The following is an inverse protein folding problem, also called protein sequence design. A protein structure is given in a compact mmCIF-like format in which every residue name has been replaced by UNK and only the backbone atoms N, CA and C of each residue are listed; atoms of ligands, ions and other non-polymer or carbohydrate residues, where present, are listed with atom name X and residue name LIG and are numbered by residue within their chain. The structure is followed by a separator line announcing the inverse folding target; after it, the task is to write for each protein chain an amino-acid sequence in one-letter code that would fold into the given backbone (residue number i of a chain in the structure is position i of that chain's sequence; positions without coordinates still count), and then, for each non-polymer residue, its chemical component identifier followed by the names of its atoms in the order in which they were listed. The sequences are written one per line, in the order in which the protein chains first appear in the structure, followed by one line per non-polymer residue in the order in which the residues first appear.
data_IF_188055972477
#
_entry.id   IF_188055972477
#
_cell.length_a   1.000
_cell.length_b   1.000
_cell.length_c   1.000
_cell.angle_alpha   90.00
_cell.angle_beta   90.00
_cell.angle_gamma   90.00
#
_symmetry.space_group_name_H-M   'P 1'
#
loop_
_entity.id
_entity.type
_entity.pdbx_description
1 polymer ?
#
# COMPACT_ATOMS: atom_id res chain seq x y z
N UNK A 1 18.77 -15.93 -11.30
CA UNK A 1 17.44 -16.68 -10.74
C UNK A 1 16.11 -16.01 -11.77
N UNK A 2 14.98 -16.95 -12.12
CA UNK A 2 14.22 -16.66 -13.23
C UNK A 2 12.83 -16.11 -12.68
N UNK A 3 12.52 -14.43 -12.40
CA UNK A 3 11.54 -13.90 -11.61
C UNK A 3 10.12 -14.63 -11.54
N UNK A 4 10.24 -16.02 -12.81
CA UNK A 4 8.79 -16.22 -12.87
C UNK A 4 8.35 -17.26 -11.67
N UNK A 5 8.73 -17.45 -10.56
CA UNK A 5 8.40 -18.75 -9.88
C UNK A 5 8.00 -18.54 -8.31
N UNK A 6 8.92 -16.67 -8.07
CA UNK A 6 8.34 -16.53 -7.00
C UNK A 6 7.12 -16.36 -6.04
N UNK A 7 6.13 -15.58 -6.83
CA UNK A 7 4.70 -16.18 -6.98
C UNK A 7 4.51 -17.39 -6.42
N UNK A 8 4.21 -18.09 -7.71
CA UNK A 8 3.46 -19.60 -7.02
C UNK A 8 4.26 -20.21 -5.90
N UNK A 9 5.62 -19.82 -5.93
CA UNK A 9 6.51 -20.86 -4.29
C UNK A 9 6.24 -20.19 -3.26
N UNK A 10 5.41 -19.05 -3.45
CA UNK A 10 4.48 -18.04 -2.12
C UNK A 10 3.40 -18.46 -1.79
N UNK A 11 2.90 -18.86 -2.99
CA UNK A 11 1.00 -19.08 -3.02
C UNK A 11 1.50 -21.06 -2.88
N UNK A 12 2.58 -21.86 -3.33
CA UNK A 12 2.45 -23.20 -2.90
C UNK A 12 2.61 -23.10 -1.27
N UNK A 13 3.66 -22.30 -0.59
CA UNK A 13 3.75 -22.49 0.14
C UNK A 13 2.81 -21.90 1.55
N UNK A 14 2.25 -21.17 1.07
CA UNK A 14 0.45 -20.39 1.83
C UNK A 14 -0.43 -21.62 1.69
N UNK A 15 -0.50 -22.66 0.54
CA UNK A 15 -1.76 -23.30 0.45
C UNK A 15 -0.72 -24.84 1.23
N UNK A 16 0.34 -25.19 1.48
CA UNK A 16 1.31 -26.38 2.09
C UNK A 16 0.83 -25.53 3.68
N UNK A 17 1.04 -24.77 3.66
CA UNK A 17 1.23 -24.19 5.38
C UNK A 17 -0.62 -24.21 5.66
N UNK A 18 -1.50 -23.66 5.19
CA UNK A 18 -2.64 -23.91 5.34
C UNK A 18 -3.19 -25.22 5.87
N UNK A 19 -3.28 -26.04 4.71
CA UNK A 19 -2.86 -27.20 4.63
C UNK A 19 -2.71 -28.14 6.28
N UNK A 20 -1.23 -28.01 6.63
CA UNK A 20 -0.65 -28.60 7.33
C UNK A 20 -1.31 -28.05 8.93
N UNK A 21 -1.36 -26.55 8.77
CA UNK A 21 -2.09 -26.03 9.84
C UNK A 21 -3.05 -26.68 9.91
N UNK A 22 -4.69 -26.92 9.53
CA UNK A 22 -5.61 -27.21 9.63
C UNK A 22 -5.28 -28.11 9.79
N UNK A 23 -4.41 -29.53 9.36
CA UNK A 23 -4.10 -31.08 9.70
C UNK A 23 -4.20 -30.99 10.75
N UNK A 24 -3.37 -29.82 11.45
CA UNK A 24 -2.67 -30.02 13.29
C UNK A 24 -3.87 -29.44 13.73
N UNK A 25 -4.45 -28.59 13.29
CA UNK A 25 -5.89 -28.22 14.73
C UNK A 25 -6.93 -29.04 14.78
N UNK A 26 -7.07 -29.90 13.32
CA UNK A 26 -7.96 -31.01 13.46
C UNK A 26 -7.38 -32.38 14.14
N UNK A 27 -6.55 -32.71 14.23
CA UNK A 27 -5.91 -33.53 14.79
C UNK A 27 -6.23 -33.31 16.45
N UNK A 28 -6.09 -32.18 16.90
CA UNK A 28 -6.00 -31.55 18.60
C UNK A 28 -4.83 -32.03 19.07
N UNK A 29 -3.32 -31.94 18.24
CA UNK A 29 -2.59 -32.42 18.95
C UNK A 29 -1.84 -31.32 19.88
N UNK A 30 -1.01 -31.43 20.53
CA UNK A 30 -0.16 -30.47 21.64
C UNK A 30 0.84 -30.04 20.40
N UNK A 31 0.82 -28.50 20.19
CA UNK A 31 1.24 -27.69 18.82
C UNK A 31 2.77 -26.96 19.20
N UNK A 32 2.90 -26.97 20.87
CA UNK A 32 3.52 -26.08 21.65
C UNK A 32 5.36 -26.34 20.79
N UNK A 33 5.75 -27.40 20.66
CA UNK A 33 7.07 -28.35 20.33
C UNK A 33 6.76 -27.92 18.99
N UNK A 34 6.06 -28.01 17.96
CA UNK A 34 6.11 -26.95 16.33
C UNK A 34 5.49 -25.99 16.85
N UNK A 35 5.29 -25.05 17.05
CA UNK A 35 5.29 -23.65 17.18
C UNK A 35 6.57 -23.03 17.86
N UNK A 36 7.59 -23.95 18.47
CA UNK A 36 8.22 -23.28 18.88
C UNK A 36 9.56 -23.76 17.90
N UNK A 37 9.46 -24.50 17.39
CA UNK A 37 10.59 -24.93 16.18
C UNK A 37 9.95 -24.07 14.67
N UNK A 38 9.08 -23.66 14.43
CA UNK A 38 8.36 -23.26 12.62
C UNK A 38 8.34 -21.77 13.54
N UNK A 39 7.46 -20.95 14.31
CA UNK A 39 7.58 -19.59 13.95
C UNK A 39 8.57 -18.98 14.07
N UNK A 40 10.10 -18.92 14.95
CA UNK A 40 11.10 -18.27 14.42
C UNK A 40 11.35 -17.70 12.83
N UNK A 41 10.99 -18.58 12.03
CA UNK A 41 11.23 -18.44 10.31
C UNK A 41 10.17 -17.67 9.96
N UNK A 42 8.51 -17.35 10.44
CA UNK A 42 8.28 -16.97 10.29
C UNK A 42 8.28 -15.25 10.52
N UNK A 43 8.72 -14.73 11.64
CA UNK A 43 9.04 -13.91 12.48
C UNK A 43 10.69 -12.90 12.01
N UNK A 44 11.44 -14.17 11.56
CA UNK A 44 12.47 -13.30 10.68
C UNK A 44 12.47 -12.63 9.57
N UNK A 45 10.97 -13.61 8.59
CA UNK A 45 10.42 -12.42 7.75
C UNK A 45 9.96 -11.30 8.49
N UNK A 46 8.90 -11.27 8.89
CA UNK A 46 8.05 -10.11 9.24
C UNK A 46 9.53 -9.28 10.25
N UNK A 47 10.48 -9.41 10.51
CA UNK A 47 11.63 -8.97 11.05
C UNK A 47 12.31 -8.01 10.16
N UNK A 48 12.21 -9.32 9.10
CA UNK A 48 13.17 -8.37 8.01
C UNK A 48 12.52 -7.25 7.01
N UNK A 49 11.11 -7.73 6.96
CA UNK A 49 10.01 -6.77 6.34
C UNK A 49 10.34 -5.48 7.43
N UNK A 50 10.12 -5.37 8.71
CA UNK A 50 10.29 -4.41 9.69
C UNK A 50 11.40 -3.13 9.17
N UNK A 51 12.62 -4.20 9.23
CA UNK A 51 14.02 -3.39 9.12
C UNK A 51 14.34 -2.54 7.50
N UNK A 52 13.17 -2.78 6.40
CA UNK A 52 13.20 -2.06 5.55
C UNK A 52 12.45 -0.96 4.64
N UNK A 53 11.08 -1.21 5.78
CA UNK A 53 10.00 -0.33 5.61
C UNK A 53 10.59 1.27 5.80
N UNK A 54 11.19 1.74 6.39
CA UNK A 54 11.82 2.92 7.16
C UNK A 54 12.69 3.39 5.84
N UNK A 55 13.55 2.92 5.40
CA UNK A 55 14.89 3.04 4.15
C UNK A 55 13.87 3.17 2.91
N UNK A 56 13.39 2.50 2.44
CA UNK A 56 12.16 2.22 1.42
C UNK A 56 11.29 3.51 1.35
N UNK A 57 10.97 3.98 2.32
CA UNK A 57 9.65 4.65 2.33
C UNK A 57 10.63 6.49 2.53
N UNK A 58 11.64 6.61 3.39
CA UNK A 58 11.94 7.72 3.21
C UNK A 58 12.76 8.32 2.10
N UNK A 59 13.63 7.23 0.92
CA UNK A 59 14.20 7.63 -0.04
C UNK A 59 13.25 7.48 -1.40
N UNK A 60 12.27 6.95 -1.31
CA UNK A 60 11.20 6.77 -2.74
C UNK A 60 10.34 7.84 -2.26
N UNK A 61 10.13 8.73 -0.78
CA UNK A 61 9.05 10.16 -0.60
C UNK A 61 10.32 11.13 -1.71
N UNK A 62 11.31 10.87 -0.53
CA UNK A 62 12.36 12.58 -1.57
C UNK A 62 12.50 11.94 -2.88
N UNK A 63 13.04 11.34 -4.00
CA UNK A 63 12.81 10.78 -4.82
C UNK A 63 11.41 11.56 -5.75
N UNK A 64 10.28 10.58 -5.15
CA UNK A 64 9.29 11.47 -5.67
C UNK A 64 8.49 12.76 -5.46
N UNK A 65 8.75 13.33 -4.63
CA UNK A 65 8.75 14.67 -4.31
C UNK A 65 9.72 15.58 -5.15
N UNK A 66 10.71 15.41 -5.09
CA UNK A 66 11.98 16.32 -5.86
C UNK A 66 11.49 15.62 -7.44
N UNK A 67 10.59 14.87 -8.09
CA UNK A 67 10.45 14.75 -9.45
C UNK A 67 8.97 15.80 -9.79
N UNK A 68 8.53 16.41 -8.80
CA UNK A 68 7.67 17.57 -9.15
C UNK A 68 7.85 18.19 -10.34
N UNK A 69 7.41 18.67 -10.95
CA UNK A 69 7.56 19.98 -11.99
C UNK A 69 7.03 21.27 -11.50
N UNK A 70 7.81 22.02 -11.39
CA UNK A 70 8.00 23.34 -10.70
C UNK A 70 7.90 24.68 -11.81
N UNK A 71 8.41 24.61 -12.66
CA UNK A 71 8.24 26.66 -13.72
C UNK A 71 7.25 25.57 -14.87
N UNK A 72 7.57 24.81 -15.77
CA UNK A 72 6.93 24.89 -16.84
C UNK A 72 5.43 23.92 -16.65
N UNK A 73 5.27 23.69 -16.27
CA UNK A 73 4.25 22.21 -15.75
C UNK A 73 3.81 22.94 -14.44
N UNK A 74 4.02 24.40 -13.39
CA UNK A 74 3.54 24.19 -12.24
C UNK A 74 2.15 23.97 -11.93
N UNK A 75 1.34 24.82 -12.76
CA UNK A 75 -0.11 24.46 -12.72
C UNK A 75 -0.59 23.29 -12.80
N UNK A 76 0.32 22.37 -14.20
CA UNK A 76 -0.37 21.73 -14.79
C UNK A 76 -0.66 20.21 -13.66
N UNK A 77 1.13 20.36 -13.03
CA UNK A 77 1.69 19.46 -11.97
C UNK A 77 0.88 19.47 -10.71
N UNK A 78 0.58 20.43 -9.98
CA UNK A 78 -0.37 20.61 -8.93
C UNK A 78 -1.99 19.80 -9.26
N UNK A 79 -2.56 19.91 -10.31
CA UNK A 79 -3.57 19.72 -10.49
C UNK A 79 -3.39 18.04 -10.85
N UNK A 80 -2.86 17.66 -11.52
CA UNK A 80 -2.11 15.94 -11.46
C UNK A 80 -1.80 15.25 -9.76
N UNK A 81 -1.24 16.16 -8.84
CA UNK A 81 -1.13 15.83 -7.63
C UNK A 81 -2.71 16.18 -7.08
N UNK A 82 -3.39 17.20 -7.13
CA UNK A 82 -4.68 17.01 -6.61
C UNK A 82 -5.38 15.88 -6.97
N UNK A 83 -5.34 15.44 -8.04
CA UNK A 83 -6.10 14.73 -8.64
C UNK A 83 -5.29 13.12 -8.12
N UNK A 84 -4.88 12.72 -7.71
CA UNK A 84 -4.09 11.61 -7.27
C UNK A 84 -4.23 11.89 -5.93
N UNK A 85 -4.31 13.04 -5.07
CA UNK A 85 -4.64 12.86 -3.70
C UNK A 85 -5.91 12.78 -3.77
N UNK A 86 -7.04 12.91 -4.48
CA UNK A 86 -8.30 13.15 -4.31
C UNK A 86 -8.99 11.68 -4.47
N UNK A 87 -8.14 10.95 -5.61
CA UNK A 87 -8.75 9.85 -5.68
C UNK A 87 -8.24 8.21 -4.64
N UNK A 88 -7.06 9.31 -4.39
CA UNK A 88 -6.52 7.95 -3.14
C UNK A 88 -7.13 8.33 -1.73
N UNK A 89 -8.20 9.31 -1.26
CA UNK A 89 -8.76 9.72 -0.25
C UNK A 89 -10.03 8.91 -0.17
N UNK A 90 -10.24 9.02 -1.65
CA UNK A 90 -11.87 8.30 -2.16
C UNK A 90 -11.73 6.79 -1.85
N UNK A 91 -10.52 6.31 -2.30
CA UNK A 91 -10.02 4.88 -2.34
C UNK A 91 -10.26 4.51 -0.90
N UNK A 92 -9.07 5.36 0.23
CA UNK A 92 -9.69 5.39 1.42
C UNK A 92 -10.63 5.13 2.31
N UNK A 93 -11.41 5.91 1.91
CA UNK A 93 -12.45 6.42 2.87
C UNK A 93 -13.05 4.85 1.92
N UNK A 94 -13.67 4.77 0.53
CA UNK A 94 -14.24 3.35 0.26
C UNK A 94 -13.83 1.92 0.96
N UNK A 95 -12.48 1.80 0.95
CA UNK A 95 -11.90 0.69 1.59
C UNK A 95 -12.45 0.64 3.11
N UNK A 96 -12.29 2.38 3.75
CA UNK A 96 -12.75 1.79 5.20
C UNK A 96 -14.25 2.00 5.46
N UNK A 97 -14.80 2.19 4.56
CA UNK A 97 -16.57 1.93 4.31
C UNK A 97 -16.58 0.41 4.26
N UNK A 98 -16.47 -0.11 3.32
CA UNK A 98 -16.21 -1.52 3.23
C UNK A 98 -15.57 -2.15 4.07
N UNK A 99 -14.97 -2.04 4.47
CA UNK A 99 -13.99 -2.41 6.11
C UNK A 99 -15.11 -2.48 7.29
N UNK A 100 -15.50 -1.68 7.41
CA UNK A 100 -16.46 -1.73 8.41
C UNK A 100 -18.20 -2.38 7.87
N UNK A 101 -18.58 -2.53 6.48
CA UNK A 101 -19.58 -2.87 6.15
C UNK A 101 -19.37 -4.64 5.61
N UNK A 102 -18.16 -5.23 5.65
CA UNK A 102 -17.46 -6.62 5.35
C UNK A 102 -17.28 -6.92 7.44
N UNK A 103 -16.74 -6.16 8.06
CA UNK A 103 -16.43 -6.01 9.52
C UNK A 103 -15.44 -7.63 9.65
N UNK A 104 -14.91 -7.84 9.17
CA UNK A 104 -13.78 -9.06 9.11
C UNK A 104 -13.50 -9.17 10.64
N UNK A 105 -13.54 -10.78 11.01
CA UNK A 105 -13.41 -11.08 11.98
C UNK A 105 -13.97 -10.32 13.34
N UNK A 106 -15.07 -10.01 13.51
CA UNK A 106 -16.27 -9.54 14.42
C UNK A 106 -16.88 -10.58 14.81
N UNK A 107 -17.03 -11.58 13.76
CA UNK A 107 -18.16 -12.94 14.55
C UNK A 107 -18.00 -13.12 15.99
N UNK A 108 -18.86 -13.79 16.86
CA UNK A 108 -18.87 -14.19 18.28
C UNK A 108 -17.32 -15.09 18.66
N UNK A 109 -17.76 -16.79 17.52
CA UNK A 109 -17.17 -17.65 17.65
C UNK A 109 -15.59 -17.40 17.42
N UNK A 110 -15.14 -16.07 16.23
CA UNK A 110 -13.58 -15.53 16.16
C UNK A 110 -13.54 -14.54 17.45
N UNK A 111 -14.05 -14.07 17.66
CA UNK A 111 -14.10 -13.28 19.03
C UNK A 111 -13.30 -14.27 20.17
N UNK A 112 -14.14 -15.23 20.14
CA UNK A 112 -13.81 -16.42 21.28
C UNK A 112 -12.52 -16.93 21.16
N UNK A 113 -12.05 -17.52 20.24
CA UNK A 113 -11.08 -17.95 19.95
C UNK A 113 -9.68 -16.80 19.92
N UNK A 114 -10.19 -15.59 19.60
CA UNK A 114 -8.84 -14.27 19.73
C UNK A 114 -9.04 -14.16 21.31
N UNK A 115 -9.69 -14.48 22.19
CA UNK A 115 -9.72 -13.88 23.63
C UNK A 115 -8.65 -14.02 24.30
N UNK A 116 -7.21 -14.89 23.85
CA UNK A 116 -6.20 -15.50 24.45
C UNK A 116 -5.15 -14.74 23.79
N UNK A 117 -5.70 -13.75 23.04
CA UNK A 117 -4.64 -12.54 22.27
C UNK A 117 -5.16 -10.89 22.65
N UNK A 118 -5.93 -11.06 23.17
CA UNK A 118 -6.63 -9.48 23.84
C UNK A 118 -5.93 -9.53 25.18
N UNK A 119 -4.39 -9.00 25.32
CA UNK A 119 -3.68 -8.41 25.97
C UNK A 119 -4.29 -7.00 26.73
N UNK A 120 -5.41 -7.39 28.11
CA UNK A 120 -5.72 -6.59 28.62
C UNK A 120 -4.98 -5.44 29.44
N UNK A 121 -3.78 -5.79 29.41
CA UNK A 121 -2.66 -4.58 29.83
C UNK A 121 -2.45 -3.39 28.70
N UNK A 122 -2.85 -3.88 27.18
CA UNK A 122 -2.37 -2.65 26.06
C UNK A 122 -3.83 -2.34 25.45
N UNK A 123 -4.85 -3.52 26.41
CA UNK A 123 -5.82 -2.27 25.57
C UNK A 123 -6.57 -1.58 26.12
N UNK A 124 -5.97 -0.92 27.64
CA UNK A 124 -6.08 0.41 28.47
C UNK A 124 -5.26 1.15 27.83
N UNK A 125 -3.73 1.08 27.51
CA UNK A 125 -3.04 2.00 27.31
C UNK A 125 -3.11 2.29 25.66
N UNK A 126 -3.93 1.38 24.56
CA UNK A 126 -4.36 1.66 23.30
C UNK A 126 -5.80 2.67 23.71
N UNK A 127 -6.74 2.34 24.50
CA UNK A 127 -7.86 2.83 25.02
C UNK A 127 -7.10 4.64 25.12
N UNK A 128 -6.54 4.47 26.21
CA UNK A 128 -6.12 5.88 26.94
C UNK A 128 -5.77 6.67 25.43
N UNK A 129 -4.63 6.34 24.42
CA UNK A 129 -4.01 7.03 24.07
C UNK A 129 -4.69 7.05 22.09
N UNK A 130 -5.93 6.22 22.41
CA UNK A 130 -7.46 6.58 21.04
C UNK A 130 -8.21 7.97 21.62
N UNK A 131 -7.68 8.44 22.47
CA UNK A 131 -8.47 9.90 22.99
C UNK A 131 -7.25 10.86 22.22
N UNK A 132 -6.33 10.93 21.88
CA UNK A 132 -5.79 11.82 20.57
C UNK A 132 -6.45 12.41 19.76
N UNK A 133 -6.30 13.84 19.71
CA UNK A 133 -7.19 14.54 19.10
C UNK A 133 -6.67 15.30 17.62
N UNK A 134 -7.08 14.94 16.71
CA UNK A 134 -6.80 14.92 15.65
C UNK A 134 -5.51 16.10 14.95
N UNK A 135 -5.27 17.14 16.28
CA UNK A 135 -4.39 18.19 16.44
C UNK A 135 -3.36 17.52 17.38
N UNK A 136 -3.31 16.65 18.17
CA UNK A 136 -2.17 15.90 18.81
C UNK A 136 -1.90 15.35 17.55
N UNK A 137 -2.51 14.08 16.60
CA UNK A 137 -2.13 13.62 15.39
C UNK A 137 -1.26 14.64 14.62
N UNK A 138 -1.74 15.50 13.90
CA UNK A 138 -0.99 16.82 13.27
C UNK A 138 0.66 17.45 13.69
N UNK A 139 0.42 17.72 15.10
CA UNK A 139 1.26 18.19 15.64
C UNK A 139 2.73 16.97 15.71
N UNK A 140 2.22 16.08 16.28
CA UNK A 140 3.18 14.54 15.91
C UNK A 140 3.69 14.48 14.39
N UNK A 141 3.36 14.87 13.33
CA UNK A 141 3.75 14.99 12.37
C UNK A 141 5.10 15.70 11.89
N UNK A 142 4.96 17.20 13.24
CA UNK A 142 6.51 17.78 13.09
C UNK A 142 7.40 17.69 14.07
N UNK A 143 8.17 16.38 13.92
CA UNK A 143 9.17 15.75 14.71
C UNK A 143 10.41 15.91 14.24
N UNK A 144 11.36 15.90 15.42
CA UNK A 144 13.03 16.10 14.71
C UNK A 144 12.78 14.93 13.73
N UNK A 145 13.80 14.89 12.49
CA UNK A 145 13.45 13.78 11.51
C UNK A 145 14.07 12.53 11.78
N UNK A 146 15.32 12.90 12.38
CA UNK A 146 16.29 11.71 13.04
C UNK A 146 15.64 11.00 13.91
N UNK A 147 15.29 11.73 14.85
CA UNK A 147 14.50 10.59 16.24
C UNK A 147 13.32 9.96 15.49
N UNK A 148 12.80 10.91 14.43
CA UNK A 148 11.18 10.23 14.12
C UNK A 148 11.80 8.81 13.16
N UNK A 149 12.85 8.96 12.34
CA UNK A 149 13.53 7.79 11.62
C UNK A 149 13.93 6.36 13.02
N UNK A 150 14.57 7.14 14.18
CA UNK A 150 15.00 5.93 15.07
C UNK A 150 13.62 5.36 15.72
N UNK A 151 12.91 5.95 15.67
CA UNK A 151 11.49 5.77 16.99
C UNK A 151 10.37 4.93 15.57
N UNK A 152 10.65 4.86 14.38
CA UNK A 152 9.82 4.48 13.70
C UNK A 152 7.91 5.65 13.35
N UNK A 153 8.54 6.18 13.63
CA UNK A 153 6.93 7.98 13.56
C UNK A 153 6.99 8.05 11.71
N UNK A 154 6.38 6.95 11.52
CA UNK A 154 5.96 7.20 10.06
C UNK A 154 5.58 8.49 9.57
N UNK A 155 4.52 8.94 9.86
CA UNK A 155 3.43 9.91 9.81
C UNK A 155 4.79 11.39 9.83
N UNK A 156 5.89 11.58 10.83
CA UNK A 156 6.80 12.35 10.71
C UNK A 156 7.69 12.35 9.56
N UNK A 157 8.03 11.05 8.98
CA UNK A 157 8.90 10.53 8.33
C UNK A 157 8.54 11.13 7.06
N UNK A 158 7.33 10.67 6.54
CA UNK A 158 6.47 10.97 5.58
C UNK A 158 6.81 12.51 5.03
N UNK A 159 6.17 13.05 6.24
CA UNK A 159 6.07 14.77 5.60
C UNK A 159 7.30 15.18 5.84
N UNK A 160 8.55 15.10 6.83
CA UNK A 160 9.99 15.32 6.54
C UNK A 160 10.48 14.73 4.75
N UNK A 161 10.38 13.98 4.48
CA UNK A 161 11.09 13.56 3.32
C UNK A 161 10.20 13.94 1.87
N UNK A 162 9.03 14.23 2.17
CA UNK A 162 8.00 15.24 1.23
C UNK A 162 8.71 16.51 1.12
N UNK A 163 8.59 17.49 2.34
CA UNK A 163 9.38 18.71 2.82
C UNK A 163 10.60 18.75 2.06
N UNK A 164 11.64 17.80 2.40
CA UNK A 164 13.01 18.07 1.62
C UNK A 164 13.15 17.44 0.35
N UNK A 165 12.35 16.67 -0.50
CA UNK A 165 12.15 16.74 -1.32
C UNK A 165 12.12 17.66 -2.51
N UNK A 166 11.09 18.11 -2.01
CA UNK A 166 10.32 19.47 -2.56
C UNK A 166 11.56 21.19 -2.57
N UNK A 167 11.90 21.14 -1.33
CA UNK A 167 12.75 21.11 -1.51
C UNK A 167 14.42 21.35 -1.91
N UNK A 168 15.17 20.12 -2.28
CA UNK A 168 15.75 20.35 -3.21
C UNK A 168 15.49 20.49 -4.44
N UNK A 169 13.80 20.33 -4.91
CA UNK A 169 13.11 20.56 -6.08
C UNK A 169 13.75 22.15 -6.51
N UNK A 170 13.05 22.96 -5.37
CA UNK A 170 12.78 24.15 -5.08
C UNK A 170 15.02 24.46 -5.47
N UNK A 171 15.43 24.07 -4.91
CA UNK A 171 16.80 24.57 -4.93
C UNK A 171 17.79 24.23 -6.37
N UNK A 172 17.09 23.18 -6.74
CA UNK A 172 18.01 22.59 -7.86
C UNK A 172 17.61 23.70 -9.02
N UNK A 173 16.84 24.60 -8.95
CA UNK A 173 16.06 25.52 -10.07
C UNK A 173 17.25 26.89 -9.79
N UNK A 174 18.05 26.74 -9.02
CA UNK A 174 19.51 27.93 -8.82
C UNK A 174 20.10 27.44 -9.78
N UNK A 175 20.79 27.95 -10.51
CA UNK A 175 22.24 27.38 -11.57
C UNK A 175 22.90 27.47 -10.59
N UNK A 176 23.78 27.91 -9.71
CA UNK A 176 24.71 27.64 -8.69
C UNK A 176 24.36 25.99 -8.00
N UNK A 177 23.22 25.56 -7.62
CA UNK A 177 22.99 24.42 -7.10
C UNK A 177 22.33 23.07 -8.20
N UNK A 178 21.78 23.42 -9.16
CA UNK A 178 21.29 22.22 -9.80
C UNK A 178 22.38 21.04 -10.65
N UNK A 179 23.25 21.36 -10.39
CA UNK A 179 24.16 20.27 -10.89
C UNK A 179 24.66 19.60 -9.81
N UNK A 180 24.54 20.28 -8.29
CA UNK A 180 25.29 19.40 -6.93
C UNK A 180 23.93 18.76 -6.72
N UNK A 181 22.42 19.22 -6.92
CA UNK A 181 21.41 18.85 -6.41
C UNK A 181 20.87 17.32 -7.46
N UNK A 182 21.19 17.85 -8.84
CA UNK A 182 21.39 16.44 -9.49
C UNK A 182 22.56 15.44 -8.89
N UNK A 183 23.43 15.50 -9.09
CA UNK A 183 23.92 14.51 -7.93
C UNK A 183 23.50 13.77 -7.37
N UNK A 184 22.84 15.18 -6.36
CA UNK A 184 22.50 14.56 -5.02
C UNK A 184 21.31 13.37 -5.08
N UNK A 185 20.16 13.81 -5.94
CA UNK A 185 19.48 12.79 -6.49
C UNK A 185 19.76 11.71 -6.88
N UNK A 186 20.65 11.76 -7.90
CA UNK A 186 21.65 10.41 -8.68
C UNK A 186 21.97 9.48 -7.41
N UNK A 187 22.31 9.97 -6.02
CA UNK A 187 22.94 9.12 -4.93
C UNK A 187 21.80 8.35 -4.39
N UNK A 188 20.55 9.50 -4.61
CA UNK A 188 19.22 8.85 -3.73
C UNK A 188 19.07 7.28 -4.58
N UNK A 189 18.59 8.01 -5.94
CA UNK A 189 18.57 7.20 -6.56
C UNK A 189 19.23 5.73 -6.65
N UNK A 190 20.66 5.68 -6.71
CA UNK A 190 21.70 4.11 -6.43
C UNK A 190 21.24 3.69 -5.27
N UNK A 191 21.29 4.64 -3.77
CA UNK A 191 20.51 3.87 -2.27
C UNK A 191 19.34 3.51 -2.78
N UNK A 192 18.52 3.86 -3.26
CA UNK A 192 16.81 3.45 -3.39
C UNK A 192 17.00 2.34 -4.25
N UNK A 193 17.72 1.64 -5.55
CA UNK A 193 17.67 0.75 -5.77
C UNK A 193 18.87 -0.11 -5.61
N UNK A 194 19.62 0.07 -4.49
CA UNK A 194 20.35 -0.76 -3.15
C UNK A 194 19.09 -1.13 -2.16
N UNK A 195 18.28 -0.66 -2.05
CA UNK A 195 17.37 -0.98 -0.90
C UNK A 195 15.98 -1.77 -1.45
N UNK A 196 15.90 -1.63 -3.04
CA UNK A 196 15.00 -2.47 -3.80
C UNK A 196 15.45 -4.10 -3.52
N UNK A 197 17.05 -3.85 -4.13
CA UNK A 197 18.00 -5.03 -4.12
C UNK A 197 17.56 -5.91 -2.88
N UNK A 198 17.53 -5.06 -1.28
CA UNK A 198 17.16 -6.16 -0.62
C UNK A 198 16.04 -6.60 -0.39
N UNK A 199 15.03 -5.69 -0.88
CA UNK A 199 13.86 -6.31 -0.74
C UNK A 199 13.56 -7.58 -1.80
N UNK A 200 14.41 -7.49 -2.92
CA UNK A 200 13.99 -8.64 -3.74
C UNK A 200 14.46 -9.90 -2.88
N UNK A 201 15.88 -9.95 -1.84
CA UNK A 201 16.14 -10.84 -1.02
C UNK A 201 15.18 -11.08 -0.14
N UNK A 202 14.59 -10.30 0.81
CA UNK A 202 13.36 -10.69 1.49
C UNK A 202 12.22 -11.47 1.08
N UNK A 203 11.78 -11.18 -0.16
CA UNK A 203 11.44 -11.61 -1.22
C UNK A 203 11.44 -12.67 -1.84
N UNK A 204 12.53 -13.47 -1.57
CA UNK A 204 12.91 -14.85 -2.24
C UNK A 204 13.11 -15.25 -1.01
N UNK A 205 13.21 -14.96 0.13
CA UNK A 205 12.98 -15.49 1.98
C UNK A 205 11.58 -15.76 1.96
N UNK A 206 10.60 -15.12 2.16
CA UNK A 206 9.26 -15.49 1.88
C UNK A 206 8.39 -16.43 1.93
N UNK A 207 8.74 -17.26 0.75
CA UNK A 207 8.25 -18.70 0.59
C UNK A 207 8.26 -19.55 1.88
N UNK A 208 9.24 -19.87 2.49
CA UNK A 208 9.77 -20.06 4.04
C UNK A 208 8.86 -19.80 5.04
N UNK A 209 8.78 -18.12 4.96
CA UNK A 209 8.19 -17.27 6.20
C UNK A 209 6.78 -17.70 6.20
N UNK A 210 6.41 -17.33 4.60
CA UNK A 210 4.96 -17.40 4.44
C UNK A 210 4.48 -19.11 5.10
N UNK A 211 5.14 -20.36 4.64
CA UNK A 211 4.81 -21.13 5.36
C UNK A 211 4.95 -21.42 6.45
N UNK A 212 5.87 -21.05 7.67
CA UNK A 212 5.65 -21.03 8.94
C UNK A 212 4.79 -19.95 9.52
N UNK A 213 4.54 -19.07 8.78
CA UNK A 213 3.59 -18.49 9.52
C UNK A 213 2.31 -18.59 9.27
N UNK A 214 1.59 -19.07 8.11
CA UNK A 214 0.14 -19.50 7.54
C UNK A 214 0.25 -21.06 8.99
N UNK A 215 1.07 -22.17 8.63
CA UNK A 215 1.30 -23.02 9.26
C UNK A 215 0.47 -23.00 10.63
N UNK A 216 1.30 -21.82 11.65
CA UNK A 216 1.49 -21.79 13.21
C UNK A 216 0.22 -21.20 13.25
N UNK A 217 0.01 -19.83 12.28
CA UNK A 217 -1.77 -19.52 12.51
C UNK A 217 -2.74 -20.16 12.20
N UNK A 218 -2.60 -21.08 11.31
CA UNK A 218 -4.12 -21.89 11.12
C UNK A 218 -3.98 -23.29 12.06
N UNK A 219 -2.95 -23.68 12.53
CA UNK A 219 -2.13 -24.46 13.69
C UNK A 219 -3.30 -24.22 14.88
N UNK A 220 -2.88 -22.69 15.27
CA UNK A 220 -3.66 -21.81 16.41
C UNK A 220 -4.74 -21.60 16.72
N UNK A 221 -5.33 -21.39 15.40
CA UNK A 221 -6.68 -20.74 15.23
C UNK A 221 -7.87 -21.30 14.38
N UNK A 222 -7.89 -22.43 13.88
CA UNK A 222 -7.94 -22.80 12.62
C UNK A 222 -9.45 -22.47 12.04
N UNK A 223 -10.20 -23.17 12.06
CA UNK A 223 -11.31 -22.50 11.01
C UNK A 223 -11.81 -20.99 11.55
N UNK A 224 -11.22 -20.27 12.73
CA UNK A 224 -11.84 -18.91 13.05
C UNK A 224 -11.36 -18.27 12.09
N UNK A 225 -10.24 -18.38 11.07
CA UNK A 225 -9.69 -17.40 10.35
C UNK A 225 -9.99 -17.62 8.65
N UNK A 226 -10.84 -18.36 8.31
CA UNK A 226 -11.29 -18.63 6.56
C UNK A 226 -12.67 -17.49 7.25
N UNK A 227 -13.46 -17.49 7.73
CA UNK A 227 -14.37 -16.34 7.44
C UNK A 227 -13.80 -15.02 7.39
N UNK A 228 -12.90 -14.05 8.34
CA UNK A 228 -12.15 -12.92 8.18
C UNK A 228 -11.33 -12.94 6.75
N UNK A 229 -10.83 -14.07 6.61
CA UNK A 229 -9.64 -14.05 5.58
C UNK A 229 -10.97 -13.89 3.86
N UNK A 230 -12.01 -14.46 4.08
CA UNK A 230 -12.81 -14.56 2.63
C UNK A 230 -13.46 -13.28 2.45
N UNK A 231 -13.71 -12.47 3.98
CA UNK A 231 -14.73 -11.34 3.75
C UNK A 231 -14.38 -10.08 3.71
N UNK A 232 -12.31 -10.01 3.88
CA UNK A 232 -11.39 -9.79 3.69
C UNK A 232 -10.75 -9.44 2.29
N UNK A 233 -10.55 -10.83 1.57
CA UNK A 233 -10.45 -10.65 0.17
C UNK A 233 -11.52 -9.95 -0.75
N UNK A 234 -12.91 -10.46 -0.35
CA UNK A 234 -14.06 -9.92 -1.51
C UNK A 234 -14.12 -8.52 -0.81
N UNK A 235 -13.97 -7.94 -0.06
CA UNK A 235 -14.22 -6.46 0.78
C UNK A 235 -12.99 -5.37 -0.19
N UNK A 236 -11.88 -6.06 -0.51
CA UNK A 236 -10.66 -5.63 -0.98
C UNK A 236 -11.50 -5.69 -2.51
N UNK A 237 -11.41 -7.16 -3.37
CA UNK A 237 -11.72 -7.02 -4.55
C UNK A 237 -13.13 -6.16 -5.26
N UNK A 238 -13.69 -6.35 -4.23
CA UNK A 238 -14.71 -5.41 -4.69
C UNK A 238 -14.65 -3.68 -4.73
N UNK A 239 -13.76 -3.52 -3.55
CA UNK A 239 -13.77 -2.07 -3.74
C UNK A 239 -12.71 -1.45 -5.07
N UNK A 240 -11.83 -2.55 -5.24
CA UNK A 240 -10.82 -2.24 -6.65
C UNK A 240 -12.28 -2.38 -7.88
N UNK A 241 -12.75 -3.51 -7.75
CA UNK A 241 -13.74 -3.46 -9.05
C UNK A 241 -14.97 -2.06 -8.74
N UNK A 242 -14.92 -1.84 -7.78
CA UNK A 242 -15.88 -0.62 -7.56
C UNK A 242 -15.23 0.60 -7.82
N UNK A 243 -14.26 0.85 -7.76
CA UNK A 243 -12.49 2.11 -8.08
C UNK A 243 -13.41 2.11 -9.35
N UNK A 244 -12.76 0.77 -9.91
CA UNK A 244 -12.79 0.64 -11.77
C UNK A 244 -13.31 1.06 -12.68
N UNK A 245 -14.67 0.19 -12.21
CA UNK A 245 -15.95 0.13 -12.78
C UNK A 245 -17.14 1.42 -12.62
N UNK A 246 -16.96 2.07 -11.29
CA UNK A 246 -17.75 3.09 -10.94
C UNK A 246 -17.06 4.24 -10.51
N UNK A 247 -16.24 4.53 -9.79
CA UNK A 247 -15.68 6.11 -9.00
C UNK A 247 -14.73 6.23 -10.19
N UNK A 248 -13.96 5.90 -10.81
CA UNK A 248 -13.20 6.26 -12.01
C UNK A 248 -14.25 6.57 -13.11
N UNK A 249 -15.08 5.81 -13.84
CA UNK A 249 -16.01 6.00 -14.60
C UNK A 249 -16.86 7.37 -14.43
N UNK A 250 -17.85 7.21 -13.48
CA UNK A 250 -18.05 8.60 -12.50
C UNK A 250 -17.53 9.80 -12.81
N UNK A 251 -16.26 10.16 -12.07
CA UNK A 251 -15.22 11.23 -12.07
C UNK A 251 -14.94 11.72 -13.54
N UNK A 252 -14.71 10.74 -14.69
CA UNK A 252 -14.50 11.13 -15.95
C UNK A 252 -15.96 11.48 -16.28
N UNK A 253 -17.44 11.26 -16.44
CA UNK A 253 -18.29 11.25 -17.16
C UNK A 253 -18.72 12.99 -16.77
N UNK A 254 -18.51 12.84 -15.41
CA UNK A 254 -18.98 14.36 -14.45
C UNK A 254 -18.04 15.42 -15.20
N UNK A 255 -16.72 15.46 -14.79
CA UNK A 255 -15.74 16.22 -14.70
C UNK A 255 -15.32 16.65 -16.53
N UNK A 256 -15.17 15.70 -17.24
CA UNK A 256 -14.97 15.05 -18.83
C UNK A 256 -16.31 15.13 -19.61
N UNK A 257 -17.05 15.16 -19.23
CA UNK A 257 -18.57 14.55 -20.47
C UNK A 257 -17.70 13.24 -21.45
N UNK A 258 -17.52 12.91 -21.25
CA UNK A 258 -16.65 11.90 -22.28
C UNK A 258 -17.35 10.17 -21.89
N UNK A 259 -17.44 9.63 -22.80
CA UNK A 259 -17.96 8.03 -22.39
C UNK A 259 -16.56 7.35 -21.62
N UNK A 260 -16.74 6.96 -20.38
CA UNK A 260 -15.55 6.88 -19.38
C UNK A 260 -15.20 5.14 -20.14
N UNK A 261 -16.34 4.15 -20.03
CA UNK A 261 -15.83 3.00 -20.47
C UNK A 261 -14.83 2.82 -22.23
N UNK A 262 -15.06 3.93 -22.94
CA UNK A 262 -14.46 3.92 -23.99
C UNK A 262 -12.98 3.90 -23.56
N UNK A 263 -12.90 5.02 -22.67
CA UNK A 263 -11.12 5.36 -21.63
C UNK A 263 -10.83 4.32 -21.52
N UNK A 264 -11.79 3.18 -20.41
CA UNK A 264 -11.69 2.32 -20.19
C UNK A 264 -10.83 0.71 -20.90
N UNK A 265 -11.55 1.09 -21.74
CA UNK A 265 -11.90 0.15 -23.23
C UNK A 265 -9.70 0.61 -23.81
N UNK A 266 -9.87 1.30 -23.82
CA UNK A 266 -8.33 1.86 -24.81
C UNK A 266 -7.07 1.39 -23.58
N UNK A 267 -7.26 1.16 -22.24
CA UNK A 267 -6.41 1.03 -21.41
C UNK A 267 -6.11 -0.08 -20.93
N UNK A 268 -7.16 -0.80 -21.43
CA UNK A 268 -7.09 -2.59 -20.93
C UNK A 268 -5.45 -3.24 -20.94
N UNK A 269 -4.61 -3.00 -21.87
CA UNK A 269 -3.15 -3.30 -21.84
C UNK A 269 -2.56 -3.29 -20.58
N UNK A 270 -2.29 -1.77 -20.39
CA UNK A 270 -1.91 -1.44 -19.20
C UNK A 270 -2.21 -2.10 -18.04
N UNK A 271 -3.18 -2.10 -18.05
CA UNK A 271 -3.88 -2.48 -16.91
C UNK A 271 -3.56 -4.12 -16.45
N UNK A 272 -3.80 -4.85 -17.49
CA UNK A 272 -3.49 -6.28 -17.47
C UNK A 272 -2.17 -6.62 -17.54
N UNK A 273 -1.60 -5.29 -18.29
CA UNK A 273 0.38 -5.55 -17.96
C UNK A 273 0.62 -5.50 -16.09
N UNK A 274 -0.12 -4.49 -15.75
CA UNK A 274 -0.40 -4.36 -14.30
C UNK A 274 -0.53 -5.30 -13.03
N UNK A 275 -1.27 -5.97 -13.60
CA UNK A 275 -2.26 -7.10 -13.36
C UNK A 275 -1.10 -8.46 -12.90
N UNK A 276 -0.79 -8.75 -13.97
CA UNK A 276 0.39 -9.72 -14.13
C UNK A 276 1.59 -9.40 -13.49
N UNK A 277 2.04 -8.06 -13.52
CA UNK A 277 3.35 -7.72 -13.29
C UNK A 277 3.88 -7.84 -11.81
N UNK A 278 2.41 -7.12 -11.33
CA UNK A 278 1.93 -6.56 -9.66
C UNK A 278 3.41 -5.33 -9.79
N UNK A 279 3.78 -4.42 -10.62
CA UNK A 279 4.10 -3.53 -10.59
C UNK A 279 3.98 -2.47 -12.08
N UNK A 280 3.74 -1.50 -11.03
CA UNK A 280 3.22 0.04 -12.06
C UNK A 280 4.57 0.47 -12.46
N UNK A 281 5.99 -0.08 -12.04
CA UNK A 281 6.78 0.59 -12.58
C UNK A 281 7.26 -0.23 -13.36
N UNK A 282 7.23 -1.86 -14.19
CA UNK A 282 7.12 -2.51 -14.78
C UNK A 282 5.84 -2.38 -16.05
N UNK A 283 4.88 -1.81 -14.98
CA UNK A 283 3.73 -0.92 -16.51
C UNK A 283 3.51 0.12 -17.12
N UNK A 284 4.82 1.06 -16.84
CA UNK A 284 5.21 2.46 -17.18
C UNK A 284 5.01 2.63 -18.69
N UNK A 285 6.00 1.47 -19.35
CA UNK A 285 6.01 1.51 -20.52
C UNK A 285 5.24 0.99 -21.38
N UNK A 286 4.24 0.41 -21.28
CA UNK A 286 2.87 0.51 -21.82
C UNK A 286 2.31 1.14 -21.66
N UNK A 287 2.02 2.43 -20.53
CA UNK A 287 0.87 2.78 -20.12
C UNK A 287 1.31 4.42 -20.87
N UNK A 288 2.73 4.77 -21.19
CA UNK A 288 3.12 6.05 -21.82
C UNK A 288 2.54 5.58 -23.40
N UNK A 289 3.15 4.56 -23.56
CA UNK A 289 2.62 4.13 -25.17
C UNK A 289 1.19 4.79 -25.21
N UNK A 290 0.38 4.01 -24.75
CA UNK A 290 -1.00 4.07 -24.79
C UNK A 290 -1.77 5.12 -24.25
N UNK A 291 -0.96 5.78 -23.18
CA UNK A 291 -1.57 7.46 -23.51
C UNK A 291 -0.95 8.00 -24.31
N UNK A 292 0.22 8.39 -25.31
CA UNK A 292 0.22 9.06 -26.37
C UNK A 292 -0.38 8.66 -27.58
N UNK A 293 -0.51 7.23 -27.90
CA UNK A 293 -1.12 6.37 -29.40
C UNK A 293 -2.36 6.34 -29.30
N UNK A 294 -3.04 5.66 -27.70
CA UNK A 294 -4.60 5.63 -28.16
C UNK A 294 -5.04 6.57 -27.56
N UNK A 295 -5.02 7.23 -26.33
CA UNK A 295 -5.53 8.20 -25.92
C UNK A 295 -5.40 9.80 -26.29
N UNK A 296 -4.31 9.81 -27.07
CA UNK A 296 -3.55 10.86 -27.79
C UNK A 296 -3.46 12.15 -27.02
N UNK A 297 -2.94 11.83 -25.50
CA UNK A 297 -2.41 12.76 -24.42
C UNK A 297 -0.75 13.35 -24.66
N UNK A 298 -1.06 14.67 -24.16
CA UNK A 298 0.12 15.27 -25.34
C UNK A 298 1.71 14.44 -24.15
N UNK A 299 2.60 14.48 -24.52
CA UNK A 299 4.38 13.88 -24.20
C UNK A 299 4.38 14.43 -23.11
N UNK A 300 4.12 15.90 -23.33
CA UNK A 300 4.55 17.25 -22.21
C UNK A 300 3.89 16.50 -20.90
N UNK A 301 2.96 16.54 -20.61
CA UNK A 301 1.49 15.89 -19.59
C UNK A 301 2.48 14.11 -19.50
N UNK A 302 2.04 13.28 -20.19
CA UNK A 302 2.25 12.22 -19.75
C UNK A 302 3.64 11.65 -19.65
N UNK A 303 4.51 11.92 -19.92
CA UNK A 303 5.99 11.82 -19.58
C UNK A 303 6.50 12.20 -18.15
N UNK A 304 5.84 13.26 -17.14
CA UNK A 304 6.12 13.23 -16.43
C UNK A 304 4.52 12.84 -15.17
N UNK A 305 3.53 12.56 -16.02
CA UNK A 305 2.64 12.52 -14.81
C UNK A 305 2.69 11.45 -14.63
N UNK A 306 2.73 9.99 -15.34
CA UNK A 306 2.95 8.93 -15.55
C UNK A 306 3.73 8.12 -14.52
N UNK A 307 5.24 8.73 -14.80
CA UNK A 307 6.14 8.11 -13.85
C UNK A 307 5.78 8.74 -12.62
N UNK A 308 5.12 9.61 -12.26
CA UNK A 308 4.88 10.57 -10.68
C UNK A 308 4.27 9.36 -10.64
N UNK A 309 2.66 9.28 -10.71
CA UNK A 309 1.92 8.29 -10.46
C UNK A 309 2.22 6.99 -9.72
N UNK A 310 2.83 6.30 -10.94
CA UNK A 310 3.12 5.16 -10.82
C UNK A 310 4.22 4.88 -9.14
N UNK A 311 4.50 6.30 -8.32
CA UNK A 311 5.02 6.46 -7.26
C UNK A 311 4.36 6.52 -6.16
N UNK A 312 3.47 7.65 -6.56
CA UNK A 312 2.48 7.98 -5.55
C UNK A 312 1.17 8.18 -5.41
N UNK A 313 0.35 7.55 -6.38
CA UNK A 313 -0.67 7.33 -6.45
C UNK A 313 -0.99 5.64 -6.50
N UNK A 314 -1.37 5.29 -5.26
CA UNK A 314 -1.67 3.89 -5.11
C UNK A 314 -3.33 3.70 -4.28
N UNK A 315 -3.95 3.90 -5.06
CA UNK A 315 -5.60 3.86 -4.98
C UNK A 315 -5.87 2.18 -4.75
N UNK A 316 -5.31 1.46 -4.76
CA UNK A 316 -5.85 0.13 -4.47
C UNK A 316 -5.38 -0.38 -3.17
N UNK A 317 -3.88 0.06 -2.79
CA UNK A 317 -3.08 -0.01 -1.47
C UNK A 317 -4.05 0.79 -0.26
N UNK A 318 -4.74 2.09 -0.82
CA UNK A 318 -5.58 2.93 0.13
C UNK A 318 -7.18 1.88 0.56
N UNK A 319 -7.67 1.18 -0.52
CA UNK A 319 -8.61 0.02 -0.21
C UNK A 319 -7.92 -1.18 0.91
N UNK A 320 -6.77 -1.38 0.05
CA UNK A 320 -6.35 -2.50 1.22
C UNK A 320 -6.00 -2.70 2.86
N UNK A 321 -5.18 -1.37 3.06
CA UNK A 321 -4.98 -1.13 4.18
C UNK A 321 -5.84 -1.27 5.50
N UNK A 322 -7.12 -0.40 4.83
CA UNK A 322 -8.63 -0.32 5.68
C UNK A 322 -8.46 -1.37 6.43
N UNK A 323 -8.78 -2.81 5.34
CA UNK A 323 -9.31 -4.02 5.24
C UNK A 323 -8.59 -4.27 6.40
N UNK A 324 -7.32 -4.68 6.43
CA UNK A 324 -6.28 -5.13 7.66
C UNK A 324 -6.38 -4.60 8.63
N UNK A 325 -6.48 -2.85 8.69
CA UNK A 325 -6.86 -2.39 10.25
C UNK A 325 -7.73 -2.57 10.85
N UNK A 326 -8.92 -2.66 10.30
CA UNK A 326 -10.34 -3.27 10.56
C UNK A 326 -10.47 -4.62 11.44
N UNK A 327 -9.76 -5.76 10.45
CA UNK A 327 -9.61 -7.22 10.75
C UNK A 327 -8.66 -7.44 11.88
N UNK A 328 -7.59 -6.36 12.15
CA UNK A 328 -6.73 -6.30 13.56
C UNK A 328 -7.51 -5.37 14.63
N UNK A 329 -8.45 -4.44 13.94
CA UNK A 329 -9.01 -3.94 15.25
C UNK A 329 -10.17 -5.50 16.17
N UNK A 330 -10.50 -5.87 15.19
CA UNK A 330 -11.86 -6.93 15.91
C UNK A 330 -11.54 -8.40 16.60
N UNK A 331 -9.96 -8.58 15.67
CA UNK A 331 -8.97 -9.34 16.46
C UNK A 331 -8.55 -9.34 17.62
N UNK A 332 -7.59 -7.81 17.79
CA UNK A 332 -7.23 -7.76 19.15
C UNK A 332 -8.43 -6.36 20.04
N UNK A 333 -9.48 -6.33 19.92
CA UNK A 333 -10.59 -5.74 20.69
C UNK A 333 -10.21 -4.06 20.72
N UNK A 334 -9.71 -4.09 19.78
CA UNK A 334 -9.68 -2.10 19.47
C UNK A 334 -10.65 -1.69 19.07
N UNK A 335 -11.08 -0.61 20.17
CA UNK A 335 -12.32 0.12 19.68
C UNK A 335 -12.08 1.22 18.81
N UNK A 336 -12.74 1.03 17.45
CA UNK A 336 -12.91 1.92 16.01
C UNK A 336 -13.96 3.01 16.43
N UNK A 337 -13.15 4.17 16.74
CA UNK A 337 -14.24 5.27 16.68
C UNK A 337 -14.00 6.18 15.46
N UNK A 338 -14.92 7.32 15.28
CA UNK A 338 -14.59 8.11 14.07
C UNK A 338 -13.48 8.88 14.04
N UNK A 339 -12.90 9.40 14.97
CA UNK A 339 -11.09 10.00 15.20
C UNK A 339 -10.13 8.82 14.33
N UNK A 340 -10.29 7.77 15.30
CA UNK A 340 -9.61 6.54 14.71
C UNK A 340 -9.73 6.13 13.22
N UNK A 341 -11.16 6.01 12.64
CA UNK A 341 -10.84 5.91 11.30
C UNK A 341 -10.47 7.10 11.04
N UNK A 342 -10.59 8.45 10.90
CA UNK A 342 -10.06 9.44 10.32
C UNK A 342 -8.50 9.60 10.37
N UNK A 343 -7.90 9.46 10.92
CA UNK A 343 -6.60 8.97 11.28
C UNK A 343 -6.38 7.73 10.02
N UNK A 344 -6.95 6.76 10.64
CA UNK A 344 -6.50 5.61 9.77
C UNK A 344 -6.66 6.18 8.00
N UNK A 345 -7.88 6.93 7.49
CA UNK A 345 -8.11 6.93 6.33
C UNK A 345 -6.81 8.14 6.04
N UNK A 346 -6.31 9.13 6.78
CA UNK A 346 -5.03 9.95 6.65
C UNK A 346 -3.70 9.44 6.24
N UNK A 347 -3.66 8.65 7.53
CA UNK A 347 -2.41 8.12 7.23
C UNK A 347 -2.28 6.75 6.17
N UNK A 348 -3.16 6.35 5.48
CA UNK A 348 -3.07 5.35 4.57
C UNK A 348 -2.63 6.17 3.35
N UNK A 349 -3.63 7.07 2.65
CA UNK A 349 -3.46 7.97 1.79
C UNK A 349 -1.60 8.76 1.97
N UNK A 350 -1.32 9.13 3.04
CA UNK A 350 -0.15 9.98 3.38
C UNK A 350 1.06 8.67 3.04
N UNK A 351 0.77 7.44 3.50
CA UNK A 351 1.42 6.27 3.67
C UNK A 351 1.51 5.53 2.19
N UNK A 352 0.58 5.58 1.84
CA UNK A 352 0.25 5.29 -0.11
C UNK A 352 1.30 5.92 -0.87
N UNK A 353 2.00 6.86 -0.50
CA UNK A 353 2.96 7.46 -1.40
C UNK A 353 4.08 7.14 -1.19
N UNK A 354 5.01 6.40 -0.26
CA UNK A 354 5.33 5.67 0.23
C UNK A 354 5.61 4.37 -0.76
N UNK A 355 4.43 3.71 -1.38
CA UNK A 355 4.87 2.35 -1.92
C UNK A 355 5.52 1.94 -2.56
N UNK A 356 6.09 3.13 -3.58
CA UNK A 356 6.95 2.96 -4.63
C UNK A 356 6.63 2.09 -5.64
N UNK A 357 5.73 1.25 -6.15
CA UNK A 357 5.23 0.78 -7.24
C UNK A 357 6.08 -0.65 -7.88
N UNK A 358 6.13 -1.43 -6.52
CA UNK A 358 7.25 -2.68 -6.90
C UNK A 358 6.44 -3.96 -6.28
N UNK A 359 6.29 -4.54 -5.71
CA UNK A 359 5.53 -6.16 -5.99
C UNK A 359 5.38 -6.12 -4.05
N UNK A 360 4.66 -5.89 -3.66
CA UNK A 360 4.86 -6.22 -1.86
C UNK A 360 5.06 -4.84 -1.32
N UNK A 361 4.64 -3.79 -1.96
CA UNK A 361 4.84 -2.27 -1.24
C UNK A 361 3.64 -2.21 -0.62
N UNK A 362 2.43 -2.71 -0.80
CA UNK A 362 1.32 -2.80 0.12
C UNK A 362 1.43 -3.43 2.13
N UNK A 363 2.41 -4.68 1.69
CA UNK A 363 3.04 -4.99 2.98
C UNK A 363 3.55 -4.39 3.86
N UNK A 364 4.64 -3.33 3.18
CA UNK A 364 5.51 -2.64 3.78
C UNK A 364 4.62 -1.81 4.99
N UNK A 365 3.84 -0.81 3.84
CA UNK A 365 3.03 0.31 4.38
C UNK A 365 1.99 -0.24 5.69
N UNK A 366 1.23 -1.58 5.53
CA UNK A 366 0.48 -2.49 6.64
C UNK A 366 1.69 -2.57 7.96
N UNK A 367 2.67 -2.46 8.15
CA UNK A 367 3.32 -2.53 9.24
C UNK A 367 3.16 -0.84 9.84
N UNK A 368 2.97 0.24 9.08
CA UNK A 368 2.82 1.31 9.60
C UNK A 368 1.45 1.77 10.18
N UNK A 369 0.61 1.09 9.35
CA UNK A 369 -0.66 0.73 9.69
C UNK A 369 -0.95 0.19 11.10
N UNK A 370 0.03 -0.76 11.39
CA UNK A 370 -0.62 -1.93 12.29
C UNK A 370 0.27 -1.17 13.49
N UNK A 371 1.45 -0.06 13.37
CA UNK A 371 2.10 0.65 14.27
C UNK A 371 1.46 1.43 14.88
N UNK A 372 0.77 2.13 13.91
CA UNK A 372 -0.17 2.93 14.77
C UNK A 372 -1.17 2.82 15.89
N UNK A 373 -1.48 1.30 15.24
CA UNK A 373 -2.51 1.04 16.26
C UNK A 373 -2.56 0.57 17.65
N UNK A 374 -0.75 0.63 17.68
CA UNK A 374 0.14 0.57 19.39
C UNK A 374 0.45 -1.03 19.35
N UNK A 375 -0.29 -1.75 18.30
CA UNK A 375 -0.28 -3.45 18.32
C UNK A 375 1.60 -4.22 18.44
N UNK A 376 1.42 -5.20 19.50
CA UNK A 376 2.36 -5.79 19.69
C UNK A 376 3.05 -6.27 18.87
N UNK A 377 4.76 -6.33 18.83
CA UNK A 377 5.46 -7.22 17.60
C UNK A 377 4.60 -8.68 17.53
N UNK A 378 4.39 -9.02 18.23
CA UNK A 378 3.49 -10.79 18.39
C UNK A 378 2.14 -10.35 17.68
N UNK A 379 1.58 -9.25 17.55
CA UNK A 379 -0.13 -9.17 16.96
C UNK A 379 0.66 -9.07 15.76
N UNK A 380 1.48 -8.08 15.30
CA UNK A 380 1.80 -7.52 13.79
C UNK A 380 2.21 -8.48 13.45
N UNK A 381 2.90 -9.62 14.14
CA UNK A 381 3.66 -10.79 13.10
C UNK A 381 2.23 -11.84 12.43
N UNK A 382 1.14 -11.60 13.50
CA UNK A 382 -0.05 -12.64 13.06
C UNK A 382 -0.48 -11.91 11.98
N UNK A 383 -0.84 -10.77 11.98
CA UNK A 383 -1.99 -9.91 10.95
C UNK A 383 -1.00 -9.43 9.29
N UNK A 384 0.62 -9.85 9.65
CA UNK A 384 1.52 -9.47 8.60
C UNK A 384 1.79 -11.17 7.74
N UNK A 385 1.32 -12.40 8.78
CA UNK A 385 1.56 -13.48 8.23
C UNK A 385 -0.22 -13.28 7.44
N UNK A 386 -0.87 -13.22 8.14
CA UNK A 386 -2.45 -13.03 7.22
C UNK A 386 -2.01 -12.48 5.84
N UNK A 387 -1.85 -11.55 6.15
CA UNK A 387 -1.69 -10.66 4.24
C UNK A 387 -0.69 -11.10 3.77
N UNK A 388 0.50 -12.01 4.13
CA UNK A 388 1.46 -12.17 3.01
C UNK A 388 1.49 -13.47 2.42
N UNK A 389 -0.09 -14.60 3.25
CA UNK A 389 -0.56 -15.37 2.41
C UNK A 389 -1.47 -15.12 1.17
N UNK A 390 -2.22 -13.99 1.48
CA UNK A 390 -3.43 -13.61 0.41
C UNK A 390 -2.68 -12.31 -0.72
N UNK A 391 -1.50 -11.92 -0.55
CA UNK A 391 -1.06 -10.72 -0.85
C UNK A 391 -0.79 -10.97 -2.46
N UNK A 392 0.03 -12.01 -2.81
CA UNK A 392 0.03 -12.12 -4.15
C UNK A 392 -1.21 -12.26 -4.99
N UNK A 393 -2.28 -12.06 -4.45
CA UNK A 393 -3.44 -12.26 -5.31
C UNK A 393 -4.02 -10.67 -4.89
N UNK A 394 -3.95 -10.07 -3.87
CA UNK A 394 -4.33 -8.95 -3.71
C UNK A 394 -3.70 -7.82 -4.54
N UNK A 395 -2.32 -8.10 -4.30
CA UNK A 395 -1.33 -7.08 -5.30
C UNK A 395 -1.63 -7.01 -6.57
N UNK A 396 -2.07 -8.27 -7.31
CA UNK A 396 -2.64 -7.81 -8.64
C UNK A 396 -3.65 -7.42 -9.45
N UNK A 397 -4.77 -7.24 -8.31
CA UNK A 397 -5.69 -6.51 -8.62
C UNK A 397 -5.41 -4.53 -8.09
N UNK A 398 -4.46 -4.81 -6.80
CA UNK A 398 -4.11 -3.31 -6.62
C UNK A 398 -3.46 -2.57 -7.50
N UNK A 399 -2.54 -3.65 -7.95
CA UNK A 399 -1.22 -2.55 -9.50
C UNK A 399 -2.02 -2.42 -10.45
N UNK A 400 -2.99 -3.16 -10.95
CA UNK A 400 -3.65 -2.95 -11.62
C UNK A 400 -4.98 -1.36 -11.53
N UNK A 401 -5.34 -1.30 -10.16
CA UNK A 401 -6.25 -0.09 -9.80
C UNK A 401 -5.12 1.15 -10.01
N UNK A 402 -4.15 0.95 -8.93
CA UNK A 402 -2.67 2.17 -9.25
C UNK A 402 -2.66 2.63 -10.89
N UNK A 403 -2.35 1.52 -11.63
CA UNK A 403 -2.35 1.95 -13.16
C UNK A 403 -3.17 2.73 -13.82
N UNK A 404 -4.73 2.03 -13.74
CA UNK A 404 -5.55 2.72 -13.75
C UNK A 404 -5.76 3.89 -13.22
N UNK A 405 -6.10 4.41 -12.16
CA UNK A 405 -6.03 5.68 -11.70
C UNK A 405 -4.60 6.55 -12.23
N UNK A 406 -3.79 6.08 -12.14
CA UNK A 406 -2.26 7.23 -12.95
C UNK A 406 -2.96 7.65 -14.10
N UNK A 407 -3.46 6.50 -15.12
CA UNK A 407 -3.98 6.72 -16.53
C UNK A 407 -5.32 8.00 -16.61
N UNK A 408 -5.94 7.36 -15.92
CA UNK A 408 -7.50 8.34 -15.91
C UNK A 408 -7.15 9.55 -15.00
N UNK A 409 -6.20 9.64 -14.32
CA UNK A 409 -6.29 11.01 -13.57
C UNK A 409 -5.28 11.88 -14.42
N UNK A 410 -4.25 11.53 -15.41
CA UNK A 410 -3.60 11.80 -16.50
C UNK A 410 -4.14 12.46 -17.44
N UNK A 411 -4.60 11.79 -17.85
CA UNK A 411 -5.97 11.68 -18.81
C UNK A 411 -6.92 12.84 -18.67
N UNK A 412 -7.60 12.80 -17.31
CA UNK A 412 -8.30 13.76 -16.69
C UNK A 412 -8.24 15.16 -17.14
N UNK A 413 -6.69 15.19 -16.39
CA UNK A 413 -5.77 16.45 -16.26
C UNK A 413 -5.73 17.40 -17.55
N UNK A 414 -4.95 16.20 -18.52
CA UNK A 414 -4.82 16.32 -19.93
C UNK A 414 -6.06 16.97 -20.75
N UNK A 415 -7.39 16.26 -20.71
CA UNK A 415 -8.24 17.02 -21.29
C UNK A 415 -8.69 18.29 -21.00
N UNK A 416 -8.96 18.17 -19.39
CA UNK A 416 -9.38 19.70 -18.92
C UNK A 416 -8.43 20.96 -19.40
N UNK A 417 -7.27 20.63 -19.71
CA UNK A 417 -6.34 21.21 -19.83
C UNK A 417 -5.97 21.62 -21.17
N UNK A 418 -6.53 21.18 -22.37
CA UNK A 418 -6.55 20.77 -23.65
C UNK A 418 -5.49 20.44 -24.26
N UNK A 419 -4.91 19.18 -23.37
CA UNK A 419 -3.38 18.35 -23.47
C UNK A 419 -3.84 17.17 -24.27
N UNK A 420 -5.02 17.23 -24.75
CA UNK A 420 -5.75 15.92 -25.75
C UNK A 420 -5.83 16.43 -27.04
N UNK A 421 -5.08 15.83 -28.09
CA UNK A 421 -5.45 15.91 -29.44
C UNK A 421 -6.55 15.38 -29.95
N UNK A 422 -7.69 16.28 -30.27
CA UNK A 422 -9.00 15.46 -30.91
C UNK A 422 -8.81 14.79 -31.91
N UNK A 423 -9.68 13.28 -32.33
CA UNK A 423 -9.52 12.77 -33.29
C UNK A 423 -10.27 13.50 -34.10
N UNK A 424 -9.44 14.10 -35.47
CA UNK A 424 -10.47 14.45 -36.77
C UNK A 424 -11.33 13.58 -36.78
#
# INVERSE_FOLDING_TARGET
MKKKNLVLQVFIAFIAGLVLGVVLWLAKVDISGYVKIVSPFGQVLVAMLKMIVIPVIFLSLIDGAASVPTKEFGKIGIKVIVWYFLTSLFAAVLGSVLAIGFNPGSGEAQQAAWKSLINTQNTSEIASKANNSLADVFISMFQNPFKALADGNFLAIIVFSIAFGLALKMISERAEYSGKVKTLLEIIDVAKEAIFKIVDWILAYSPIGVFALTSVNFASYGSSLFGPYIKLTIGVVLGIVAMVLIVYPLMMAVTLKVNPFKVLMKIKEPMLTAFVTRSSAAALPVSLRVAKEDLKISENISSFALPLGSTINMDGVCIHLPMFAILAANMFGVKVTFVSLSVLVLTTVLASVGAGGVPGGSLMLLFIILQNMKLSPDQIAIIVGLALGINPILDMFETMNNVTGDIVCTYSVAKLSGLVDEEE
#
